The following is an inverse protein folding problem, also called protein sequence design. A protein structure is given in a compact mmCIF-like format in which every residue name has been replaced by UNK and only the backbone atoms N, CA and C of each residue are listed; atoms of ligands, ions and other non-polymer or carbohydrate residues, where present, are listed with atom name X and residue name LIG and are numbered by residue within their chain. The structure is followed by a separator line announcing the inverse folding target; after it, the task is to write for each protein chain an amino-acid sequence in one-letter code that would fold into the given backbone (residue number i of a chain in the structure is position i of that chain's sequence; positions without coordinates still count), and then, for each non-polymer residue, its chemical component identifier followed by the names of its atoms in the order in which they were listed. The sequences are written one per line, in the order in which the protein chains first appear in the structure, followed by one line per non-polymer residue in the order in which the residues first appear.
data_IF_019202002271
#
_entry.id   IF_019202002271
#
_cell.length_a   1.000
_cell.length_b   1.000
_cell.length_c   1.000
_cell.angle_alpha   90.00
_cell.angle_beta   90.00
_cell.angle_gamma   90.00
#
_symmetry.space_group_name_H-M   'P 1'
#
loop_
_entity.id
_entity.type
_entity.pdbx_description
1 polymer ?
#
# COMPACT_ATOMS: atom_id res chain seq x y z
N UNK A 1 7.47 11.24 16.49
CA UNK A 1 7.96 12.04 15.26
C UNK A 1 8.30 11.15 14.31
N UNK A 2 7.56 11.77 12.69
CA UNK A 2 7.93 11.05 12.19
C UNK A 2 9.23 11.45 11.19
N UNK A 3 10.09 10.16 10.40
CA UNK A 3 10.88 10.05 9.99
C UNK A 3 10.84 9.54 8.69
N UNK A 4 12.26 9.52 7.81
CA UNK A 4 12.41 9.11 6.59
C UNK A 4 11.28 9.73 5.77
N UNK A 5 11.52 10.77 5.15
CA UNK A 5 10.75 11.83 4.24
C UNK A 5 11.37 11.66 2.74
N UNK A 6 12.37 10.76 2.14
CA UNK A 6 12.61 10.65 1.13
C UNK A 6 11.22 10.57 0.06
N UNK A 7 10.52 9.70 0.32
CA UNK A 7 9.37 9.09 -0.22
C UNK A 7 7.68 10.41 -0.77
N UNK A 8 8.42 11.23 -0.08
CA UNK A 8 7.31 12.13 0.27
C UNK A 8 6.54 12.85 -1.05
N UNK A 9 5.63 12.58 -1.33
CA UNK A 9 5.20 13.27 -2.38
C UNK A 9 3.72 13.83 -2.41
N UNK A 10 3.16 14.60 -3.60
CA UNK A 10 1.69 15.49 -3.48
C UNK A 10 0.40 13.82 -3.58
N UNK A 11 0.11 14.16 -2.62
CA UNK A 11 -0.88 13.08 -3.12
C UNK A 11 -2.41 13.00 -2.43
N UNK A 12 -3.57 11.69 -2.42
CA UNK A 12 -4.59 11.91 -1.39
C UNK A 12 -4.16 11.44 -0.07
N UNK A 13 -4.90 11.99 0.70
CA UNK A 13 -4.91 12.11 2.01
C UNK A 13 -5.04 10.36 2.79
N UNK A 14 -5.60 9.23 2.19
CA UNK A 14 -5.98 8.28 2.08
C UNK A 14 -4.28 7.40 2.16
N UNK A 15 -3.16 7.23 1.28
CA UNK A 15 -2.47 7.12 1.21
C UNK A 15 -1.34 6.81 2.18
N UNK A 16 -1.20 8.15 3.09
CA UNK A 16 -0.85 8.27 4.58
C UNK A 16 -1.09 7.70 5.43
N UNK A 17 -3.04 7.26 5.54
CA UNK A 17 -3.14 6.59 6.37
C UNK A 17 -3.55 5.25 6.67
N UNK A 18 -3.79 4.44 5.08
CA UNK A 18 -4.20 2.97 5.13
C UNK A 18 -3.22 1.69 5.37
N UNK A 19 -1.97 2.19 5.39
CA UNK A 19 -0.71 1.66 5.61
C UNK A 19 -0.79 1.10 7.16
N UNK A 20 -1.47 1.74 7.81
CA UNK A 20 -1.39 1.49 9.54
C UNK A 20 -2.83 0.65 10.05
N UNK A 21 -3.13 0.01 8.78
CA UNK A 21 -4.63 -1.11 9.40
C UNK A 21 -3.61 -2.20 9.30
N UNK A 22 -4.00 -3.28 10.64
CA UNK A 22 -3.74 -4.81 10.28
C UNK A 22 -5.02 -5.41 10.65
N UNK A 23 -4.83 -6.71 10.32
CA UNK A 23 -5.80 -7.85 10.66
C UNK A 23 -7.30 -7.94 9.81
N UNK A 24 -7.79 -8.91 10.44
CA UNK A 24 -9.43 -8.93 9.61
C UNK A 24 -9.85 -7.95 9.40
N UNK A 25 -10.93 -8.17 8.08
CA UNK A 25 -11.76 -6.81 8.04
C UNK A 25 -12.50 -5.47 8.74
N UNK A 26 -12.71 -6.41 9.97
CA UNK A 26 -13.56 -6.01 10.95
C UNK A 26 -13.09 -5.33 12.06
N UNK A 27 -11.27 -5.94 12.36
CA UNK A 27 -10.51 -5.29 12.89
C UNK A 27 -9.97 -3.90 12.23
N UNK A 28 -9.71 -3.88 10.87
CA UNK A 28 -9.39 -2.85 9.91
C UNK A 28 -10.66 -1.91 10.02
N UNK A 29 -12.31 -2.27 9.91
CA UNK A 29 -12.98 -0.85 10.09
C UNK A 29 -13.30 -0.52 11.51
N UNK A 30 -12.57 -0.91 12.33
CA UNK A 30 -13.05 -0.73 13.80
C UNK A 30 -11.56 0.62 14.10
N UNK A 31 -10.26 0.21 13.29
CA UNK A 31 -9.25 0.91 13.33
C UNK A 31 -9.15 1.86 12.60
N UNK A 32 -10.06 2.33 11.38
CA UNK A 32 -10.32 3.03 10.63
C UNK A 32 -10.89 3.95 11.31
N UNK A 33 -11.76 4.19 12.18
CA UNK A 33 -12.76 4.26 13.06
C UNK A 33 -12.19 5.41 14.00
N UNK A 34 -11.64 4.67 14.73
CA UNK A 34 -10.50 5.16 15.52
C UNK A 34 -9.21 6.42 15.23
N UNK A 35 -9.00 5.90 13.60
CA UNK A 35 -8.03 6.72 12.80
C UNK A 35 -8.44 7.70 12.54
N UNK A 36 -9.40 7.65 12.09
CA UNK A 36 -10.11 9.05 11.24
C UNK A 36 -10.83 10.16 12.44
N UNK A 37 -11.73 9.11 13.35
CA UNK A 37 -11.87 10.48 14.69
C UNK A 37 -10.86 10.96 15.18
N UNK A 38 -9.42 10.77 15.49
CA UNK A 38 -8.26 11.76 15.56
C UNK A 38 -7.99 12.34 14.74
N UNK A 39 -7.77 11.89 13.43
CA UNK A 39 -7.54 12.85 12.02
C UNK A 39 -8.15 13.69 11.36
N UNK A 40 -9.58 13.47 12.05
CA UNK A 40 -10.57 14.57 11.57
C UNK A 40 -10.95 16.05 12.96
N UNK A 41 -9.82 15.73 14.07
CA UNK A 41 -9.74 16.55 14.98
C UNK A 41 -8.59 18.00 14.28
N UNK A 42 -7.97 17.92 13.20
CA UNK A 42 -6.73 18.59 12.60
C UNK A 42 -7.53 18.96 10.80
N UNK A 43 -8.26 18.01 10.44
CA UNK A 43 -8.31 17.72 8.72
C UNK A 43 -9.58 16.85 8.26
N UNK A 44 -10.34 17.47 7.47
CA UNK A 44 -11.50 16.66 6.72
C UNK A 44 -10.53 15.76 5.95
N UNK A 45 -11.79 14.93 6.07
CA UNK A 45 -11.13 13.25 5.23
C UNK A 45 -12.44 13.24 3.99
N UNK A 46 -12.02 13.15 2.71
CA UNK A 46 -13.01 12.73 1.66
C UNK A 46 -13.00 10.96 1.73
N UNK A 47 -14.46 10.38 2.00
CA UNK A 47 -14.23 9.09 1.85
C UNK A 47 -14.37 8.72 0.31
N UNK A 48 -14.26 9.77 -0.79
CA UNK A 48 -14.10 9.03 -2.02
C UNK A 48 -12.99 8.69 -2.27
N UNK A 49 -11.89 8.57 -1.33
CA UNK A 49 -10.65 8.62 -1.81
C UNK A 49 -10.03 6.96 -0.96
N UNK A 50 -10.99 6.61 -0.03
CA UNK A 50 -11.32 5.10 0.13
C UNK A 50 -10.99 4.10 -0.92
N UNK A 51 -11.76 4.55 -2.51
CA UNK A 51 -11.95 3.66 -3.29
C UNK A 51 -10.48 3.84 -4.06
N UNK A 52 -9.25 4.57 -3.75
CA UNK A 52 -7.84 4.71 -4.50
C UNK A 52 -6.85 3.82 -3.42
N UNK A 53 -7.63 3.23 -2.45
CA UNK A 53 -6.52 2.41 -1.81
C UNK A 53 -6.00 0.77 -2.15
N UNK A 54 -6.77 0.58 -3.19
CA UNK A 54 -6.20 -0.52 -3.68
C UNK A 54 -5.43 -0.74 -4.85
N UNK A 55 -6.01 0.59 -5.79
CA UNK A 55 -5.15 0.92 -7.11
C UNK A 55 -3.76 1.77 -6.34
N UNK A 56 -3.34 2.43 -5.18
CA UNK A 56 -2.36 2.98 -4.84
C UNK A 56 -1.67 1.43 -4.42
N UNK A 57 -2.20 0.67 -3.14
CA UNK A 57 -1.69 -0.57 -3.65
C UNK A 57 -0.92 -1.47 -4.58
N UNK A 58 -1.63 -1.53 -5.26
CA UNK A 58 -0.94 -1.82 -6.48
C UNK A 58 0.03 -1.30 -7.14
N UNK A 59 0.06 -0.12 -7.30
CA UNK A 59 0.96 1.36 -7.63
C UNK A 59 2.70 0.94 -6.56
N UNK A 60 2.02 0.68 -5.57
CA UNK A 60 3.05 0.28 -4.86
C UNK A 60 3.76 -0.78 -4.85
N UNK A 61 3.44 -1.83 -5.22
CA UNK A 61 3.54 -2.95 -5.52
C UNK A 61 4.70 -2.96 -6.69
N UNK A 62 4.02 -2.30 -7.81
CA UNK A 62 4.37 -1.85 -9.07
C UNK A 62 6.28 -1.56 -8.82
N UNK A 63 5.99 0.00 -8.15
CA UNK A 63 7.24 0.66 -7.57
C UNK A 63 8.38 0.01 -6.38
N UNK A 64 7.55 -0.90 -6.04
CA UNK A 64 8.53 -1.92 -4.44
C UNK A 64 9.25 -2.32 -6.13
N UNK A 65 8.68 -2.77 -6.99
CA UNK A 65 9.37 -4.23 -8.12
C UNK A 65 10.42 -3.57 -8.84
N UNK A 66 9.77 -2.78 -8.96
CA UNK A 66 10.73 -1.61 -10.06
C UNK A 66 12.25 -0.85 -9.42
N UNK A 67 11.87 -0.48 -8.43
CA UNK A 67 12.84 0.27 -7.13
C UNK A 67 13.76 -0.89 -6.87
N UNK A 68 13.59 -2.65 -6.43
CA UNK A 68 14.53 -3.61 -6.52
C UNK A 68 15.08 -3.88 -7.63
N UNK A 69 14.46 -3.50 -8.82
CA UNK A 69 14.82 -3.69 -10.25
C UNK A 69 16.53 -3.18 -11.02
N UNK A 70 15.66 -1.86 -10.69
CA UNK A 70 16.47 -0.38 -10.75
C UNK A 70 17.94 -0.47 -10.15
N UNK A 71 17.88 -1.25 -8.76
CA UNK A 71 19.28 -1.02 -8.01
C UNK A 71 20.04 -2.30 -8.11
N UNK A 72 19.40 -3.50 -8.91
CA UNK A 72 20.29 -4.45 -9.04
C UNK A 72 21.65 -4.81 -8.90
N UNK A 73 22.11 -4.08 -9.58
CA UNK A 73 23.73 -4.01 -9.34
C UNK A 73 24.38 -3.47 -8.65
N UNK A 74 23.60 -2.75 -7.54
CA UNK A 74 24.22 -2.47 -6.13
C UNK A 74 24.42 -3.71 -5.63
N UNK A 75 25.64 -4.25 -4.92
CA UNK A 75 25.90 -5.27 -4.26
C UNK A 75 25.09 -5.15 -3.08
N UNK A 76 24.49 -4.61 -2.41
CA UNK A 76 23.54 -4.48 -1.28
C UNK A 76 21.98 -4.97 -1.41
N UNK A 77 22.05 -5.25 -3.02
CA UNK A 77 19.97 -5.40 -3.16
C UNK A 77 20.22 -6.90 -3.63
N UNK A 78 21.08 -7.70 -3.76
CA UNK A 78 20.98 -8.93 -4.31
C UNK A 78 20.86 -9.79 -2.97
N UNK A 79 21.86 -9.03 -1.80
CA UNK A 79 22.23 -9.55 -0.52
C UNK A 79 20.73 -9.43 0.14
N UNK A 80 20.12 -8.39 0.23
CA UNK A 80 18.73 -7.83 0.94
C UNK A 80 17.37 -8.61 0.14
N UNK A 81 17.61 -8.65 -1.35
CA UNK A 81 16.11 -9.42 -1.85
C UNK A 81 16.48 -10.62 -2.78
N UNK A 82 17.29 -11.79 -2.69
CA UNK A 82 18.04 -12.79 -2.85
C UNK A 82 16.98 -13.23 -4.27
N UNK A 83 15.41 -13.38 -3.33
CA UNK A 83 14.13 -13.91 -4.23
C UNK A 83 13.81 -13.27 -5.35
N UNK A 84 14.08 -11.66 -5.56
CA UNK A 84 14.03 -11.40 -6.71
C UNK A 84 14.34 -11.89 -7.76
N UNK A 85 15.69 -12.87 -7.77
CA UNK A 85 16.61 -13.76 -8.84
C UNK A 85 15.99 -15.11 -8.83
N UNK A 86 14.89 -15.68 -8.42
CA UNK A 86 14.13 -17.02 -8.16
C UNK A 86 12.75 -16.30 -9.16
N UNK A 87 12.68 -17.20 -10.02
CA UNK A 87 11.59 -17.35 -11.16
C UNK A 87 10.50 -17.42 -10.13
N UNK A 88 10.60 -18.56 -9.27
CA UNK A 88 8.86 -18.46 -8.50
C UNK A 88 8.81 -17.51 -8.02
N UNK A 89 9.22 -16.68 -7.37
CA UNK A 89 8.86 -14.86 -7.02
C UNK A 89 7.74 -14.72 -7.96
N UNK A 90 8.41 -14.14 -9.46
CA UNK A 90 7.75 -13.32 -10.29
C UNK A 90 6.39 -14.17 -10.38
N UNK A 91 6.32 -15.76 -10.28
CA UNK A 91 5.27 -16.21 -10.93
C UNK A 91 3.93 -16.23 -9.30
N UNK A 92 4.35 -15.68 -8.13
CA UNK A 92 3.82 -15.39 -6.77
C UNK A 92 3.32 -13.54 -7.15
N UNK A 93 4.09 -13.07 -7.87
CA UNK A 93 4.28 -11.57 -7.52
C UNK A 93 2.87 -11.14 -9.10
N UNK A 94 3.24 -11.99 -9.65
CA UNK A 94 1.80 -12.05 -10.95
C UNK A 94 0.30 -12.36 -10.48
N UNK A 95 0.31 -13.32 -9.72
CA UNK A 95 -0.80 -13.76 -9.14
C UNK A 95 -1.63 -13.16 -7.84
N UNK A 96 -0.11 -12.21 -7.37
CA UNK A 96 -0.54 -11.39 -6.21
C UNK A 96 -1.21 -9.87 -7.03
N UNK A 97 -0.61 -9.65 -8.49
CA UNK A 97 -1.22 -8.44 -8.83
C UNK A 97 -2.83 -9.14 -9.80
N UNK A 98 -3.17 -10.20 -10.20
CA UNK A 98 -4.32 -10.53 -10.37
C UNK A 98 -5.27 -10.45 -8.91
N UNK A 99 -5.05 -10.96 -8.04
CA UNK A 99 -5.97 -10.29 -6.80
C UNK A 99 -6.01 -9.26 -6.68
N UNK A 100 -5.27 -8.06 -7.01
CA UNK A 100 -5.03 -6.91 -6.83
C UNK A 100 -5.95 -6.42 -7.94
N UNK A 101 -6.09 -6.91 -8.93
CA UNK A 101 -7.21 -6.43 -9.96
C UNK A 101 -8.52 -6.82 -9.52
N UNK A 102 -8.81 -8.01 -8.79
CA UNK A 102 -10.25 -8.50 -8.66
C UNK A 102 -10.66 -7.20 -7.48
N UNK A 103 -9.63 -7.09 -6.07
CA UNK A 103 -9.75 -6.00 -5.11
C UNK A 103 -9.78 -4.83 -5.50
N UNK A 104 -9.46 -4.41 -6.56
CA UNK A 104 -9.87 -2.86 -7.36
C UNK A 104 -11.28 -2.69 -7.59
N UNK A 105 -11.89 -4.23 -8.04
CA UNK A 105 -13.24 -4.19 -8.80
C UNK A 105 -14.56 -4.08 -7.40
N UNK A 106 -14.18 -4.40 -6.50
CA UNK A 106 -14.44 -5.12 -5.35
C UNK A 106 -15.12 -3.50 -4.52
N UNK A 107 -16.02 -3.10 -4.01
CA UNK A 107 -16.40 -2.15 -2.86
C UNK A 107 -15.24 -2.07 -1.56
N UNK A 108 -15.03 -0.26 -1.76
CA UNK A 108 -13.80 -0.69 -0.26
C UNK A 108 -14.19 -0.87 1.03
N UNK A 109 -13.72 -1.38 1.74
CA UNK A 109 -14.04 -2.26 3.21
C UNK A 109 -14.79 -0.71 3.80
N UNK A 110 -14.69 0.20 3.75
CA UNK A 110 -14.99 1.26 4.29
C UNK A 110 -15.85 2.04 3.61
N UNK A 111 -17.01 1.59 4.27
CA UNK A 111 -17.88 2.70 3.46
C UNK A 111 -18.72 3.64 4.33
N UNK A 112 -19.89 4.65 3.81
CA UNK A 112 -20.10 5.59 4.82
C UNK A 112 -21.37 5.26 5.73
#
# INVERSE_FOLDING_TARGET
MFVDLDDCASGVRAQDLWMMLAGSPAEQQRQWGELLEGYRQFADFDFAEVRLIEPLRALRMLHHAAWVAHRWSDPAFPRAFPWAAEPRYWEGYLQDLLEQIAAIDEPPLLHR
#
